data_IF_094401640356
#
_entry.id   IF_094401640356
#
_cell.length_a   1.000
_cell.length_b   1.000
_cell.length_c   1.000
_cell.angle_alpha   90.00
_cell.angle_beta   90.00
_cell.angle_gamma   90.00
#
_symmetry.space_group_name_H-M   'P 1'
#
loop_
_entity.id
_entity.type
_entity.pdbx_description
1 polymer ?
#
# COMPACT_ATOMS: atom_id res chain seq x y z
N UNK A 1 0.29 9.77 20.01
CA UNK A 1 0.44 8.33 19.22
C UNK A 1 2.24 8.45 19.16
N UNK A 2 2.39 7.44 20.18
CA UNK A 2 3.94 6.53 19.75
C UNK A 2 4.58 7.34 18.33
N UNK A 3 5.78 7.27 18.45
CA UNK A 3 6.89 7.68 17.00
C UNK A 3 7.68 6.28 17.17
N UNK A 4 8.27 6.29 16.13
CA UNK A 4 9.61 5.21 16.18
C UNK A 4 10.87 5.56 17.12
N UNK A 5 10.98 6.96 17.36
CA UNK A 5 11.94 7.65 17.92
C UNK A 5 11.25 7.37 19.16
N UNK A 6 10.18 7.17 19.88
CA UNK A 6 9.87 6.65 21.23
C UNK A 6 10.39 5.17 21.20
N UNK A 7 9.84 4.18 20.54
CA UNK A 7 10.36 3.31 20.52
C UNK A 7 11.71 2.58 20.80
N UNK A 8 12.55 3.84 19.87
CA UNK A 8 14.20 3.30 20.05
C UNK A 8 14.36 3.98 21.26
N UNK A 9 13.81 5.29 21.56
CA UNK A 9 14.38 5.50 23.36
C UNK A 9 14.06 4.58 24.18
N UNK A 10 12.43 3.82 24.34
CA UNK A 10 12.54 2.92 25.34
C UNK A 10 13.44 1.45 25.27
N UNK A 11 13.54 1.23 24.13
CA UNK A 11 14.45 -0.07 23.47
C UNK A 11 15.74 0.09 23.61
N UNK A 12 16.59 1.72 23.89
CA UNK A 12 17.61 1.62 23.83
C UNK A 12 18.36 1.77 22.97
N UNK A 13 18.18 2.08 21.67
CA UNK A 13 18.74 1.57 20.33
C UNK A 13 18.32 2.81 19.54
N UNK A 14 18.97 2.52 18.10
CA UNK A 14 18.58 3.72 17.58
C UNK A 14 17.42 3.85 16.68
N UNK A 15 16.99 4.64 16.03
CA UNK A 15 15.71 4.37 15.45
C UNK A 15 15.95 3.64 13.80
N UNK A 16 17.00 3.59 13.44
CA UNK A 16 17.42 2.72 12.37
C UNK A 16 17.43 1.21 12.90
N UNK A 17 17.64 1.19 14.00
CA UNK A 17 17.58 -0.42 14.55
C UNK A 17 16.35 -1.01 14.82
N UNK A 18 15.19 0.17 15.24
CA UNK A 18 13.99 -0.35 15.17
C UNK A 18 13.46 -0.58 14.02
N UNK A 19 13.78 -0.09 12.66
CA UNK A 19 13.14 0.00 11.44
C UNK A 19 13.65 -1.54 11.10
N UNK A 20 14.99 -2.14 11.03
CA UNK A 20 15.22 -3.25 11.09
C UNK A 20 14.92 -4.32 11.62
N UNK A 21 14.48 -4.14 12.98
CA UNK A 21 13.06 -4.95 13.12
C UNK A 21 12.01 -4.78 12.55
N UNK A 22 11.71 -4.01 12.40
CA UNK A 22 9.76 -4.52 12.12
C UNK A 22 10.04 -4.59 10.98
N UNK A 23 10.76 -4.15 9.67
CA UNK A 23 10.89 -4.67 8.44
C UNK A 23 11.70 -6.33 8.50
N UNK A 24 12.40 -6.73 9.14
CA UNK A 24 12.63 -8.09 9.10
C UNK A 24 14.07 -7.51 8.37
N UNK A 25 14.57 -7.01 7.84
CA UNK A 25 15.81 -6.40 7.25
C UNK A 25 17.31 -6.60 7.90
N UNK A 26 18.16 -7.08 7.41
CA UNK A 26 19.58 -7.62 8.19
C UNK A 26 19.39 -8.10 8.99
N UNK A 27 20.74 -8.45 10.29
CA UNK A 27 20.64 -9.03 11.22
C UNK A 27 20.63 -8.43 12.31
N UNK A 28 19.93 -8.60 13.22
CA UNK A 28 19.72 -8.19 14.45
C UNK A 28 20.03 -9.19 15.69
N UNK A 29 20.34 -8.73 16.86
CA UNK A 29 20.81 -10.04 17.76
C UNK A 29 19.58 -10.15 17.97
N UNK A 30 19.12 -11.63 19.06
CA UNK A 30 17.57 -11.56 19.28
C UNK A 30 17.24 -10.84 20.35
N UNK A 31 18.62 -10.62 21.64
CA UNK A 31 18.84 -9.78 22.63
C UNK A 31 17.81 -8.17 22.03
N UNK A 32 18.42 -7.69 21.21
CA UNK A 32 17.72 -6.53 20.32
C UNK A 32 16.70 -6.71 19.99
N UNK A 33 16.44 -7.57 19.26
CA UNK A 33 14.79 -7.86 18.77
C UNK A 33 13.97 -7.37 19.85
N UNK A 34 14.22 -8.97 20.97
CA UNK A 34 13.50 -8.89 22.49
C UNK A 34 13.07 -6.97 22.39
N UNK A 35 14.18 -6.62 22.93
CA UNK A 35 13.94 -5.14 23.35
C UNK A 35 12.97 -4.27 22.57
N UNK A 36 13.17 -4.55 21.39
CA UNK A 36 12.01 -3.42 20.30
C UNK A 36 10.96 -4.05 20.46
N UNK A 37 10.65 -5.20 20.26
CA UNK A 37 9.25 -6.14 20.57
C UNK A 37 8.68 -5.47 22.03
N UNK A 38 9.49 -5.95 22.51
CA UNK A 38 8.66 -5.40 24.46
C UNK A 38 8.62 -3.97 24.16
N UNK A 39 9.01 -3.07 24.05
CA UNK A 39 8.94 -1.47 23.69
C UNK A 39 8.09 -0.83 22.77
N UNK A 40 7.44 -1.87 21.58
CA UNK A 40 6.76 -1.69 20.59
C UNK A 40 5.36 -1.91 21.11
N UNK A 41 5.19 -2.96 22.25
CA UNK A 41 3.90 -3.20 22.46
C UNK A 41 3.32 -2.63 23.98
N UNK A 42 4.97 -2.69 24.86
CA UNK A 42 4.28 -1.54 25.75
C UNK A 42 3.83 -0.03 25.65
N UNK A 43 4.90 0.50 24.57
CA UNK A 43 4.04 2.40 23.53
C UNK A 43 2.95 1.92 23.20
N UNK A 44 2.57 0.67 22.85
CA UNK A 44 1.43 0.21 21.73
C UNK A 44 1.65 0.97 20.53
N UNK A 45 2.89 1.07 19.87
CA UNK A 45 3.13 1.52 18.75
C UNK A 45 2.59 0.87 17.46
N UNK A 46 2.34 1.45 16.56
CA UNK A 46 2.06 0.95 15.14
C UNK A 46 2.71 1.48 14.04
N UNK A 47 3.44 0.17 13.52
CA UNK A 47 4.33 1.20 12.34
C UNK A 47 3.32 1.62 11.18
N UNK A 48 3.58 2.90 10.18
CA UNK A 48 3.21 3.14 9.32
C UNK A 48 3.48 2.99 8.40
N UNK A 49 2.51 1.89 7.96
CA UNK A 49 2.43 1.39 6.54
C UNK A 49 2.83 2.09 5.61
N UNK A 50 2.75 3.59 5.06
CA UNK A 50 3.38 4.74 4.50
C UNK A 50 4.58 4.36 4.52
N UNK A 51 5.43 4.90 5.56
CA UNK A 51 6.67 4.87 5.79
C UNK A 51 7.85 3.41 5.55
N UNK A 52 6.90 2.29 5.35
CA UNK A 52 7.08 1.35 5.18
C UNK A 52 7.28 0.82 3.38
N UNK A 53 6.28 1.31 2.84
CA UNK A 53 6.08 1.03 1.89
C UNK A 53 7.15 2.36 1.05
N UNK A 54 7.64 3.07 1.69
CA UNK A 54 8.12 4.27 1.28
C UNK A 54 9.81 3.87 0.68
N UNK A 55 10.17 2.83 2.48
CA UNK A 55 11.44 2.50 1.87
C UNK A 55 11.40 1.33 1.21
N UNK A 56 10.48 1.13 1.06
CA UNK A 56 10.38 -0.22 0.14
C UNK A 56 10.01 0.03 -1.37
N UNK A 57 9.61 1.43 -1.85
CA UNK A 57 9.26 1.94 -3.07
C UNK A 57 7.64 1.41 -3.78
N UNK A 58 7.21 1.07 -3.03
CA UNK A 58 5.82 0.37 -3.26
C UNK A 58 4.70 0.61 -2.78
N UNK A 59 3.25 0.95 -2.79
CA UNK A 59 1.95 1.04 -2.33
C UNK A 59 1.34 0.19 -1.73
N UNK A 60 1.86 -0.85 -2.43
CA UNK A 60 0.76 -2.35 -2.21
C UNK A 60 -0.92 -1.73 -2.41
N UNK A 61 -0.90 -0.96 -3.28
CA UNK A 61 -2.51 -0.78 -4.00
C UNK A 61 -2.39 -0.81 -5.34
N UNK A 62 -3.48 -1.16 -5.96
CA UNK A 62 -3.72 -1.63 -7.25
C UNK A 62 -4.73 -1.01 -7.83
N UNK A 63 -4.91 -0.19 -8.86
CA UNK A 63 -6.07 0.60 -9.34
C UNK A 63 -7.11 -0.10 -10.16
N UNK A 64 -8.42 -0.19 -10.21
CA UNK A 64 -8.81 -0.85 -11.25
C UNK A 64 -9.80 -0.21 -11.85
N UNK A 65 -9.74 0.19 -13.17
CA UNK A 65 -10.35 1.30 -13.88
C UNK A 65 -11.68 0.57 -14.63
N UNK A 66 -12.42 0.62 -13.98
CA UNK A 66 -14.00 0.62 -14.52
C UNK A 66 -14.99 1.49 -15.33
N UNK A 67 -15.75 1.62 -16.18
CA UNK A 67 -16.93 2.91 -16.52
C UNK A 67 -17.72 3.15 -15.40
N UNK A 68 -18.39 1.49 -14.67
CA UNK A 68 -18.94 1.82 -13.47
C UNK A 68 -19.65 0.74 -12.80
N UNK A 69 -20.10 0.80 -11.68
CA UNK A 69 -19.88 -0.47 -11.19
C UNK A 69 -21.85 -0.82 -11.00
N UNK A 70 -22.70 -0.29 -11.64
CA UNK A 70 -23.99 0.00 -11.59
C UNK A 70 -24.19 -1.63 -13.16
N UNK A 71 -22.92 -1.86 -13.85
CA UNK A 71 -23.56 -2.79 -14.23
C UNK A 71 -22.75 -3.70 -14.02
N UNK A 72 -23.91 -5.14 -13.28
CA UNK A 72 -23.59 -6.35 -13.34
C UNK A 72 -22.04 -7.06 -13.62
N UNK A 73 -21.86 -6.85 -14.76
CA UNK A 73 -20.37 -7.66 -15.21
C UNK A 73 -19.49 -6.37 -14.46
N UNK A 74 -19.35 -5.70 -14.35
CA UNK A 74 -18.36 -4.43 -13.50
C UNK A 74 -18.18 -5.17 -12.44
N UNK A 75 -19.53 -4.57 -11.80
CA UNK A 75 -19.08 -5.18 -9.72
C UNK A 75 -18.83 -6.19 -10.19
N UNK A 76 -19.12 -7.53 -10.74
CA UNK A 76 -18.64 -9.01 -9.93
C UNK A 76 -17.47 -9.20 -10.84
N UNK A 77 -16.91 -8.46 -11.44
CA UNK A 77 -15.01 -8.02 -11.98
C UNK A 77 -14.48 -7.44 -10.85
N UNK A 78 -15.14 -6.29 -10.57
CA UNK A 78 -14.38 -5.92 -9.46
C UNK A 78 -14.25 -6.66 -8.08
N UNK A 79 -15.59 -7.36 -7.96
CA UNK A 79 -15.55 -7.80 -6.83
C UNK A 79 -14.08 -9.13 -6.62
N UNK A 80 -14.45 -9.81 -7.74
CA UNK A 80 -13.45 -10.99 -8.17
C UNK A 80 -11.94 -10.30 -8.32
N UNK A 81 -11.63 -9.74 -8.57
CA UNK A 81 -10.33 -8.76 -8.72
C UNK A 81 -9.87 -8.33 -7.34
N UNK A 82 -10.77 -7.82 -6.24
CA UNK A 82 -10.57 -7.24 -5.10
C UNK A 82 -10.32 -8.50 -4.20
N UNK A 83 -10.85 -10.14 -4.54
CA UNK A 83 -10.79 -10.95 -3.65
C UNK A 83 -9.12 -11.36 -4.35
N UNK A 84 -8.68 -11.58 -5.49
CA UNK A 84 -7.07 -11.89 -5.81
C UNK A 84 -6.66 -11.21 -5.14
N UNK A 85 -6.69 -9.82 -5.46
CA UNK A 85 -5.64 -9.03 -5.29
C UNK A 85 -5.42 -8.85 -3.38
N UNK A 86 -6.05 -8.83 -2.80
CA UNK A 86 -6.61 -9.33 -1.19
C UNK A 86 -5.94 -10.55 -0.86
N UNK A 87 -5.38 -11.60 -1.84
CA UNK A 87 -5.13 -13.12 -1.17
C UNK A 87 -3.63 -12.69 -1.57
N UNK A 88 -2.97 -11.91 -2.80
CA UNK A 88 -1.81 -11.68 -2.97
C UNK A 88 -1.20 -10.68 -2.15
N UNK A 89 -1.72 -9.93 -1.06
CA UNK A 89 -1.40 -8.66 -0.20
C UNK A 89 -1.53 -7.20 -0.57
N UNK A 90 -2.58 -7.13 -1.62
CA UNK A 90 -2.56 -5.54 -2.20
C UNK A 90 -3.93 -5.16 -1.81
N UNK A 91 -4.02 -3.72 -1.74
CA UNK A 91 -5.22 -3.41 -1.60
C UNK A 91 -5.74 -3.17 -2.68
N UNK A 92 -7.14 -3.14 -3.44
CA UNK A 92 -7.89 -2.49 -4.40
C UNK A 92 -8.11 -1.24 -4.16
N UNK A 93 -8.04 -0.14 -5.22
CA UNK A 93 -8.21 1.13 -5.46
C UNK A 93 -9.44 1.19 -6.34
N UNK A 94 -10.85 1.35 -6.36
CA UNK A 94 -11.88 1.27 -7.87
C UNK A 94 -11.99 2.46 -7.97
N UNK A 95 -11.76 2.54 -9.02
CA UNK A 95 -11.88 4.06 -10.24
C UNK A 95 -13.01 3.75 -11.15
N UNK A 96 -14.25 4.63 -11.29
CA UNK A 96 -15.72 4.64 -12.06
C UNK A 96 -15.11 5.69 -12.65
N UNK A 97 -14.71 5.49 -14.10
CA UNK A 97 -14.64 6.67 -15.44
C UNK A 97 -16.07 7.31 -15.64
N UNK A 98 -17.12 6.44 -15.79
CA UNK A 98 -18.06 6.96 -16.37
C UNK A 98 -18.02 7.08 -17.71
N UNK A 99 -17.22 6.34 -18.30
CA UNK A 99 -16.80 6.92 -20.31
C UNK A 99 -16.49 7.84 -20.43
N UNK A 100 -15.69 8.67 -18.99
CA UNK A 100 -15.43 10.01 -19.40
C UNK A 100 -13.74 9.88 -19.35
N UNK A 101 -13.00 10.57 -20.26
CA UNK A 101 -11.71 10.08 -21.15
C UNK A 101 -10.47 11.28 -19.72
N UNK A 102 -11.24 12.34 -19.52
CA UNK A 102 -10.66 12.96 -18.33
C UNK A 102 -10.40 11.93 -16.70
N UNK A 103 -11.29 11.62 -16.61
CA UNK A 103 -11.26 11.21 -15.49
C UNK A 103 -10.40 9.85 -15.85
N UNK A 104 -10.70 8.88 -16.57
CA UNK A 104 -9.25 7.97 -16.81
C UNK A 104 -7.58 8.46 -16.97
N UNK A 105 -7.79 9.87 -17.67
CA UNK A 105 -6.16 9.95 -17.51
C UNK A 105 -6.08 10.72 -16.04
N UNK A 106 -6.74 11.06 -15.14
CA UNK A 106 -6.01 11.41 -13.91
C UNK A 106 -6.02 9.97 -12.86
N UNK A 107 -6.57 8.98 -13.45
CA UNK A 107 -6.07 7.64 -12.45
C UNK A 107 -4.90 7.30 -13.22
N UNK A 108 -4.50 7.02 -14.52
CA UNK A 108 -2.90 6.90 -15.26
C UNK A 108 -2.09 7.86 -14.51
N UNK A 109 -2.44 9.18 -13.88
CA UNK A 109 -1.33 10.09 -13.47
C UNK A 109 -1.10 9.89 -11.98
N UNK A 110 -2.17 9.24 -11.57
CA UNK A 110 -2.26 8.65 -10.03
C UNK A 110 -1.11 7.59 -10.50
N UNK A 111 -0.92 7.00 -10.92
CA UNK A 111 -0.09 5.83 -10.99
C UNK A 111 1.51 6.20 -11.77
N UNK A 112 1.74 7.35 -12.23
CA UNK A 112 3.29 8.11 -12.31
C UNK A 112 3.46 8.69 -11.31
N UNK A 113 2.50 9.32 -10.50
CA UNK A 113 3.11 9.77 -9.24
C UNK A 113 3.03 8.74 -8.46
N UNK A 114 2.75 7.49 -8.69
CA UNK A 114 3.90 6.36 -7.19
C UNK A 114 2.60 6.14 -6.20
N UNK A 115 1.41 6.67 -6.51
CA UNK A 115 0.23 6.33 -5.29
C UNK A 115 -0.04 5.46 -5.59
N UNK A 116 -0.06 4.25 -6.56
CA UNK A 116 -0.37 2.79 -7.01
C UNK A 116 0.87 2.18 -7.67
N UNK A 117 0.89 1.01 -7.16
CA UNK A 117 1.59 -0.26 -8.40
C UNK A 117 1.54 -0.04 -9.53
N UNK A 118 0.12 -0.83 -9.72
CA UNK A 118 0.01 -0.86 -11.23
C UNK A 118 -1.93 -0.41 -11.52
N UNK A 119 -2.15 -0.64 -12.25
CA UNK A 119 -3.59 -0.71 -12.97
C UNK A 119 -4.05 -2.04 -13.75
N UNK A 120 -5.26 -2.25 -13.32
CA UNK A 120 -5.89 -3.27 -14.63
C UNK A 120 -7.06 -2.19 -14.85
N UNK A 121 -7.39 -2.34 -16.07
CA UNK A 121 -8.07 -1.76 -16.82
C UNK A 121 -9.28 -2.55 -17.67
N UNK A 122 -10.31 -2.54 -16.78
CA UNK A 122 -11.97 -3.52 -17.16
C UNK A 122 -12.37 -2.57 -18.48
N UNK A 123 -12.34 -1.26 -19.05
CA UNK A 123 -12.19 -0.24 -20.26
C UNK A 123 -11.55 0.25 -20.29
N UNK A 124 -11.64 0.96 -21.36
CA UNK A 124 -11.15 2.06 -21.80
C UNK A 124 -11.87 3.05 -22.62
N UNK A 125 -11.80 4.68 -22.71
CA UNK A 125 -12.36 5.73 -23.28
C UNK A 125 -11.09 6.09 -24.18
N UNK A 126 -9.70 6.22 -24.11
CA UNK A 126 -8.56 6.59 -24.41
C UNK A 126 -8.43 6.39 -26.07
N UNK A 127 -8.23 6.49 -27.16
CA UNK A 127 -7.81 6.27 -28.13
C UNK A 127 -6.39 5.58 -28.21
N UNK A 128 -6.22 3.98 -28.42
CA UNK A 128 -4.72 3.62 -28.48
C UNK A 128 -4.34 3.87 -29.48
N UNK A 129 -4.24 4.82 -30.33
CA UNK A 129 -3.28 4.67 -31.54
C UNK A 129 -1.77 5.45 -31.30
N UNK A 130 -1.19 4.59 -31.20
CA UNK A 130 0.10 4.84 -30.68
C UNK A 130 1.10 5.36 -32.13
#
# INVERSE_FOLDING_TARGET
MARIKDVAKEAGVAPSTVSLVLNKKGYVSEETRLKVEAAVEKLNYIPSEMARNLSLQRTNIIGVIVPSISHPFFSELAEALETELYSLGYKMMLCCTKYKENSERKFIEMLKRQTMDGIIMGAHSLDVSI
#
